data_IF_626631623476
#
_entry.id   IF_626631623476
#
_cell.length_a   1.000
_cell.length_b   1.000
_cell.length_c   1.000
_cell.angle_alpha   90.00
_cell.angle_beta   90.00
_cell.angle_gamma   90.00
#
_symmetry.space_group_name_H-M   'P 1'
#
loop_
_entity.id
_entity.type
_entity.pdbx_description
1 polymer ?
#
# COMPACT_ATOMS: atom_id res chain seq x y z
N UNK A 1 22.03 16.08 35.37
CA UNK A 1 20.52 15.10 34.75
C UNK A 1 19.97 16.18 33.40
N UNK A 2 19.88 15.75 32.60
CA UNK A 2 18.86 16.68 31.68
C UNK A 2 18.25 15.58 30.54
N UNK A 3 16.69 15.20 31.12
CA UNK A 3 15.90 14.72 30.74
C UNK A 3 15.98 14.82 28.95
N UNK A 4 16.32 13.37 27.87
CA UNK A 4 15.91 13.65 26.91
C UNK A 4 14.26 13.39 26.45
N UNK A 5 14.09 14.72 26.23
CA UNK A 5 12.31 14.42 25.69
C UNK A 5 12.10 13.73 24.75
N UNK A 6 10.74 13.06 24.47
CA UNK A 6 10.86 11.89 23.74
C UNK A 6 10.13 12.36 22.48
N UNK A 7 10.75 12.19 21.28
CA UNK A 7 10.17 12.42 20.40
C UNK A 7 9.18 11.32 19.57
N UNK A 8 7.99 10.94 20.30
CA UNK A 8 6.71 10.57 19.90
C UNK A 8 5.63 11.56 19.51
N UNK A 9 5.52 12.21 19.28
CA UNK A 9 4.49 12.74 18.58
C UNK A 9 3.92 13.27 16.98
N UNK A 10 5.25 13.53 16.65
CA UNK A 10 4.92 14.00 15.20
C UNK A 10 4.36 12.61 14.08
N UNK A 11 3.83 11.61 14.92
CA UNK A 11 3.74 10.41 13.78
C UNK A 11 1.59 10.50 14.31
N UNK A 12 1.22 10.66 15.38
CA UNK A 12 -0.28 10.54 15.21
C UNK A 12 -0.75 12.22 15.06
N UNK A 13 -0.41 13.02 15.22
CA UNK A 13 -0.53 14.58 14.61
C UNK A 13 -0.27 14.44 12.67
N UNK A 14 0.20 13.61 12.24
CA UNK A 14 -0.06 13.24 10.76
C UNK A 14 -1.16 12.57 10.65
N UNK A 15 -1.58 11.68 11.35
CA UNK A 15 -2.88 11.04 10.78
C UNK A 15 -3.96 11.84 10.96
N UNK A 16 -3.87 12.90 12.34
CA UNK A 16 -5.08 13.98 12.34
C UNK A 16 -4.90 15.12 10.84
N UNK A 17 -3.88 15.01 10.31
CA UNK A 17 -3.92 16.28 9.29
C UNK A 17 -4.23 15.34 7.78
N UNK A 18 -5.18 14.49 7.42
CA UNK A 18 -5.43 13.79 6.48
C UNK A 18 -6.24 14.67 5.63
N UNK A 19 -6.08 14.44 4.44
CA UNK A 19 -6.98 15.65 3.45
C UNK A 19 -8.45 15.09 3.20
N UNK A 20 -9.27 15.97 2.86
CA UNK A 20 -10.73 15.17 3.22
C UNK A 20 -10.88 14.37 2.19
N UNK A 21 -12.05 13.26 1.84
CA UNK A 21 -12.31 12.36 0.82
C UNK A 21 -13.34 13.24 0.19
N UNK A 22 -11.79 12.80 -1.30
CA UNK A 22 -12.15 13.15 -2.40
C UNK A 22 -12.19 12.52 -3.66
N UNK A 23 -13.66 11.58 -3.13
CA UNK A 23 -14.25 10.47 -3.98
C UNK A 23 -15.96 10.77 -3.89
N UNK A 24 -16.76 10.92 -4.93
CA UNK A 24 -18.01 10.45 -5.28
C UNK A 24 -18.51 9.10 -4.53
N UNK A 25 -19.58 9.00 -4.38
CA UNK A 25 -20.27 7.38 -4.52
C UNK A 25 -20.24 6.35 -5.68
N UNK A 26 -20.83 7.17 -6.56
CA UNK A 26 -20.80 6.86 -7.85
C UNK A 26 -19.65 6.20 -8.11
N UNK A 27 -18.59 6.88 -8.14
CA UNK A 27 -17.26 6.56 -8.74
C UNK A 27 -16.69 5.17 -7.67
N UNK A 28 -16.82 5.37 -6.32
CA UNK A 28 -16.16 4.15 -6.09
C UNK A 28 -17.17 2.84 -6.27
N UNK A 29 -18.69 3.15 -6.35
CA UNK A 29 -19.44 1.88 -7.26
C UNK A 29 -19.11 1.42 -8.13
N UNK A 30 -18.65 2.73 -9.02
CA UNK A 30 -18.11 1.93 -10.31
C UNK A 30 -17.13 1.21 -10.54
N UNK A 31 -16.30 1.83 -9.64
CA UNK A 31 -14.74 0.90 -9.04
C UNK A 31 -14.90 -0.63 -8.95
N UNK A 32 -15.89 -0.72 -8.04
CA UNK A 32 -16.19 -2.09 -7.15
C UNK A 32 -16.64 -3.42 -8.11
N UNK A 33 -17.94 -2.59 -9.33
CA UNK A 33 -17.64 -2.91 -10.46
C UNK A 33 -16.87 -3.42 -11.59
N UNK A 34 -16.13 -2.50 -11.61
CA UNK A 34 -14.64 -2.51 -12.98
C UNK A 34 -13.96 -3.68 -12.26
N UNK A 35 -13.46 -3.40 -10.90
CA UNK A 35 -12.95 -4.68 -10.47
C UNK A 35 -13.01 -5.97 -10.03
N UNK A 36 -14.80 -5.93 -10.07
CA UNK A 36 -15.62 -7.40 -9.69
C UNK A 36 -15.26 -7.74 -8.70
N UNK A 37 -15.16 -7.12 -7.02
CA UNK A 37 -15.06 -7.40 -6.11
C UNK A 37 -15.98 -8.56 -5.40
N UNK A 38 -15.98 -9.16 -4.93
CA UNK A 38 -16.91 -9.75 -4.23
C UNK A 38 -18.35 -9.26 -3.22
N UNK A 39 -19.25 -9.41 -2.74
CA UNK A 39 -20.03 -9.13 -1.75
C UNK A 39 -19.09 -9.21 -0.49
N UNK A 40 -18.73 -10.81 -0.41
CA UNK A 40 -18.46 -11.51 0.81
C UNK A 40 -17.07 -10.88 0.64
N UNK A 41 -16.12 -9.88 0.41
CA UNK A 41 -14.67 -9.03 0.67
C UNK A 41 -15.52 -8.03 1.54
N UNK A 42 -16.76 -7.56 1.99
CA UNK A 42 -17.32 -6.40 2.61
C UNK A 42 -16.45 -5.02 2.15
N UNK A 43 -16.57 -4.50 0.81
CA UNK A 43 -16.15 -3.04 0.92
C UNK A 43 -16.80 -2.49 0.65
N UNK A 44 -16.19 -1.06 1.24
CA UNK A 44 -17.17 -0.06 2.12
C UNK A 44 -16.93 1.31 1.73
N UNK A 45 -17.71 2.28 1.50
CA UNK A 45 -17.51 3.63 1.16
C UNK A 45 -17.14 4.31 2.47
N UNK A 46 -16.35 4.99 2.76
CA UNK A 46 -16.04 5.94 3.81
C UNK A 46 -17.41 7.18 4.18
N UNK A 47 -17.52 6.63 5.31
CA UNK A 47 -18.81 8.16 5.52
C UNK A 47 -18.06 9.30 5.62
N UNK A 48 -18.69 10.54 5.49
CA UNK A 48 -18.54 11.58 5.83
C UNK A 48 -17.46 11.75 7.22
N UNK A 49 -16.69 12.72 7.21
CA UNK A 49 -15.63 12.72 8.20
C UNK A 49 -14.56 11.52 8.76
N UNK A 50 -14.87 10.22 8.12
CA UNK A 50 -13.81 9.64 8.48
C UNK A 50 -12.35 9.43 7.65
N UNK A 51 -11.37 9.28 8.13
CA UNK A 51 -9.79 9.41 7.21
C UNK A 51 -9.70 7.61 6.95
N UNK A 52 -8.46 7.57 6.71
CA UNK A 52 -7.25 6.05 6.67
C UNK A 52 -7.30 5.51 7.85
N UNK A 53 -7.28 6.20 9.27
CA UNK A 53 -7.25 5.58 10.32
C UNK A 53 -8.58 5.06 11.12
N UNK A 54 -9.67 5.52 10.31
CA UNK A 54 -10.67 5.21 10.98
C UNK A 54 -11.42 3.46 10.84
N UNK A 55 -10.76 3.30 9.74
CA UNK A 55 -11.24 1.82 9.60
C UNK A 55 -12.07 0.80 10.81
N UNK A 56 -13.10 0.34 10.18
CA UNK A 56 -14.01 -0.46 11.29
C UNK A 56 -13.50 -1.45 11.78
N UNK A 57 -13.34 -2.29 13.23
CA UNK A 57 -12.97 -3.13 13.14
C UNK A 57 -13.30 -4.50 12.18
N UNK A 58 -12.37 -5.15 12.23
CA UNK A 58 -11.99 -5.96 10.91
C UNK A 58 -11.91 -5.71 9.23
N UNK A 59 -11.59 -4.48 9.39
CA UNK A 59 -11.30 -4.11 7.98
C UNK A 59 -10.01 -3.06 8.04
N UNK A 60 -9.93 -2.96 6.91
CA UNK A 60 -8.44 -2.51 6.33
C UNK A 60 -8.68 -1.27 5.56
N UNK A 61 -7.44 -0.02 5.29
CA UNK A 61 -7.50 1.11 5.01
C UNK A 61 -6.74 0.75 3.42
N UNK A 62 -7.56 0.27 2.14
CA UNK A 62 -6.88 0.58 0.90
C UNK A 62 -6.83 2.05 0.14
N UNK A 63 -6.34 2.11 -1.13
CA UNK A 63 -6.65 3.38 -1.59
C UNK A 63 -7.13 3.02 -2.88
N UNK A 64 -7.80 3.51 -4.10
CA UNK A 64 -8.05 3.52 -5.66
C UNK A 64 -7.06 3.15 -6.03
N UNK A 65 -5.68 4.49 -5.69
CA UNK A 65 -4.69 5.18 -6.82
C UNK A 65 -3.72 3.05 -6.60
N UNK A 66 -3.99 2.56 -5.88
CA UNK A 66 -3.48 0.83 -6.40
C UNK A 66 -3.98 0.36 -6.58
N UNK A 67 -5.16 0.29 -7.25
CA UNK A 67 -5.92 -0.51 -8.48
C UNK A 67 -5.16 0.56 -9.84
N UNK A 68 -5.88 1.55 -9.93
CA UNK A 68 -5.93 2.67 -11.03
C UNK A 68 -4.17 1.82 -11.47
N UNK A 69 -3.41 2.76 -10.84
CA UNK A 69 -2.21 2.98 -11.12
C UNK A 69 -0.89 2.24 -10.47
N UNK A 70 -1.14 1.87 -9.32
CA UNK A 70 -0.26 0.50 -8.46
C UNK A 70 -0.21 -0.72 -9.45
N UNK A 71 -1.71 -1.16 -10.02
CA UNK A 71 -1.38 -1.89 -10.86
C UNK A 71 -1.78 -3.47 -10.02
N UNK A 72 -1.95 -3.34 -8.68
CA UNK A 72 -2.16 -4.06 -7.63
C UNK A 72 -3.90 -4.78 -8.28
N UNK A 73 -3.93 -6.08 -7.37
CA UNK A 73 -4.85 -6.63 -8.15
C UNK A 73 -5.38 -7.46 -6.48
N UNK A 74 -6.02 -8.02 -6.47
CA UNK A 74 -6.85 -8.97 -5.77
C UNK A 74 -7.54 -10.08 -6.35
N UNK A 75 -7.21 -11.03 -5.66
CA UNK A 75 -6.55 -11.66 -4.42
C UNK A 75 -5.18 -11.29 -4.75
N UNK A 76 -4.12 -11.24 -3.61
CA UNK A 76 -2.77 -10.73 -3.40
C UNK A 76 -1.87 -11.75 -3.87
N UNK A 77 -1.40 -11.88 -4.67
CA UNK A 77 0.19 -12.74 -4.52
C UNK A 77 0.89 -13.21 -3.58
N UNK A 78 1.36 -14.48 -3.71
CA UNK A 78 2.23 -14.48 -2.84
C UNK A 78 3.06 -14.05 -2.55
N UNK A 79 4.06 -13.53 -3.61
CA UNK A 79 5.17 -12.84 -3.62
C UNK A 79 4.89 -11.07 -3.03
N UNK A 80 3.89 -10.64 -3.13
CA UNK A 80 3.67 -9.39 -2.88
C UNK A 80 3.43 -9.52 -0.83
N UNK A 81 2.49 -10.44 -0.76
CA UNK A 81 2.50 -10.55 0.74
C UNK A 81 3.94 -10.70 1.82
N UNK A 82 4.36 -11.66 0.63
CA UNK A 82 6.42 -12.32 1.42
C UNK A 82 7.02 -10.81 1.65
N UNK A 83 7.09 -9.39 0.56
CA UNK A 83 7.29 -8.56 0.91
C UNK A 83 6.79 -7.78 1.70
N UNK A 84 5.28 -7.65 2.10
CA UNK A 84 5.04 -7.42 3.39
C UNK A 84 5.39 -7.71 4.67
N UNK A 85 5.38 -9.29 4.80
CA UNK A 85 5.83 -10.07 5.75
C UNK A 85 7.15 -10.25 6.24
N UNK A 86 8.46 -9.97 5.21
CA UNK A 86 9.64 -9.34 5.35
C UNK A 86 9.97 -8.18 5.88
N UNK A 87 9.16 -6.75 5.35
CA UNK A 87 9.20 -6.06 6.02
C UNK A 87 9.09 -4.99 6.98
N UNK A 88 7.88 -5.82 7.70
CA UNK A 88 7.13 -5.75 8.44
C UNK A 88 6.20 -4.39 8.99
N UNK A 89 5.85 -3.83 7.23
CA UNK A 89 4.68 -2.59 7.63
C UNK A 89 3.42 -3.80 6.66
N UNK A 90 2.29 -2.86 7.24
CA UNK A 90 1.18 -3.39 6.40
C UNK A 90 0.93 -2.44 5.13
N UNK A 91 -0.36 -2.93 4.21
CA UNK A 91 -0.37 -2.80 2.96
C UNK A 91 -0.51 -1.47 2.55
N UNK A 92 -1.60 -0.59 3.82
CA UNK A 92 -2.35 0.11 3.86
C UNK A 92 -1.22 1.93 4.21
N UNK A 93 0.14 1.45 4.65
CA UNK A 93 0.99 2.03 4.92
C UNK A 93 2.06 2.20 3.58
N UNK A 94 1.62 1.59 2.46
CA UNK A 94 2.35 1.40 0.82
C UNK A 94 1.97 2.53 0.24
N UNK A 95 3.09 2.99 -0.34
CA UNK A 95 2.97 4.18 -1.11
C UNK A 95 2.63 3.39 -2.21
N UNK A 96 2.07 4.27 -3.27
CA UNK A 96 1.89 3.74 -4.85
C UNK A 96 2.79 2.85 -5.59
N UNK A 97 3.59 4.05 -5.80
CA UNK A 97 4.99 3.92 -6.23
C UNK A 97 5.74 2.52 -5.76
N UNK A 98 5.29 2.37 -4.36
CA UNK A 98 6.35 1.04 -3.64
C UNK A 98 5.76 -0.46 -4.66
N UNK A 99 4.31 -0.09 -4.68
CA UNK A 99 3.27 -1.15 -5.32
C UNK A 99 3.97 -1.27 -7.03
N UNK A 100 3.90 -0.36 -7.77
CA UNK A 100 4.43 -0.41 -9.12
C UNK A 100 5.82 -1.55 -9.11
N UNK A 101 6.50 -0.62 -8.59
CA UNK A 101 7.86 -1.42 -8.45
C UNK A 101 7.60 -3.03 -7.83
N UNK A 102 7.06 -3.23 -6.68
CA UNK A 102 6.65 -4.58 -6.36
C UNK A 102 5.89 -5.47 -7.89
N UNK A 103 5.24 -5.02 -8.35
CA UNK A 103 4.26 -5.28 -9.32
C UNK A 103 4.73 -5.42 -10.17
N UNK A 104 5.77 -4.71 -11.03
CA UNK A 104 6.42 -4.83 -12.20
C UNK A 104 7.95 -5.51 -11.81
N UNK A 105 8.44 -5.77 -10.66
CA UNK A 105 9.49 -6.74 -10.52
C UNK A 105 8.95 -7.94 -10.45
N UNK A 106 7.71 -8.61 -10.00
CA UNK A 106 7.14 -9.53 -10.11
C UNK A 106 6.54 -10.11 -11.49
N UNK A 107 6.24 -9.48 -12.69
CA UNK A 107 5.93 -9.39 -13.57
C UNK A 107 6.73 -9.36 -14.62
N UNK A 108 8.20 -9.34 -14.50
CA UNK A 108 9.63 -9.48 -14.76
C UNK A 108 10.05 -10.82 -14.62
N UNK A 109 9.85 -11.41 -13.42
CA UNK A 109 10.39 -12.57 -13.06
C UNK A 109 9.43 -13.53 -13.69
N UNK A 110 7.93 -13.34 -13.64
CA UNK A 110 7.19 -14.88 -13.86
C UNK A 110 7.46 -14.49 -15.58
N UNK A 111 7.39 -13.37 -16.24
CA UNK A 111 7.59 -13.34 -17.94
C UNK A 111 8.60 -13.73 -18.60
N UNK A 112 10.21 -13.74 -17.41
CA UNK A 112 11.15 -14.94 -17.96
C UNK A 112 11.06 -16.63 -17.20
N UNK A 113 10.27 -16.47 -16.99
CA UNK A 113 10.05 -17.94 -16.06
C UNK A 113 10.57 -18.14 -14.49
N UNK A 114 11.64 -16.70 -14.09
CA UNK A 114 11.80 -17.00 -12.81
C UNK A 114 11.51 -17.08 -11.78
N UNK A 115 11.56 -17.35 -10.50
CA UNK A 115 10.13 -17.08 -9.32
C UNK A 115 10.81 -15.63 -8.63
N UNK A 116 9.71 -14.95 -8.41
CA UNK A 116 10.33 -13.78 -8.07
C UNK A 116 10.03 -14.15 -6.40
N UNK A 117 11.00 -13.72 -5.62
CA UNK A 117 11.58 -13.83 -3.97
C UNK A 117 11.99 -12.21 -3.60
N UNK A 118 11.86 -12.35 -2.31
CA UNK A 118 12.23 -11.17 -1.60
C UNK A 118 13.87 -11.21 -1.79
N UNK A 119 14.79 -11.98 -1.70
CA UNK A 119 15.67 -11.76 -1.77
C UNK A 119 16.28 -11.28 -3.44
N UNK A 120 15.89 -11.63 -4.02
CA UNK A 120 15.85 -11.20 -5.70
C UNK A 120 15.37 -9.43 -5.94
N UNK A 121 14.07 -9.42 -5.43
CA UNK A 121 14.15 -8.00 -5.11
C UNK A 121 14.61 -6.82 -4.65
N UNK A 122 15.32 -7.42 -3.50
CA UNK A 122 16.57 -6.68 -2.62
C UNK A 122 17.72 -6.32 -3.59
N UNK A 123 17.88 -6.97 -3.99
CA UNK A 123 19.03 -7.26 -5.64
C UNK A 123 18.92 -5.79 -6.07
N UNK A 124 17.86 -5.23 -6.32
CA UNK A 124 17.53 -4.16 -6.68
C UNK A 124 17.05 -2.96 -6.40
N UNK A 125 15.94 -3.58 -5.11
CA UNK A 125 15.77 -2.41 -4.17
C UNK A 125 15.99 -2.49 -2.61
N UNK A 126 15.81 -0.83 -2.26
CA UNK A 126 15.91 -0.89 -0.72
C UNK A 126 14.49 -0.35 -0.32
N UNK A 127 14.05 -0.85 0.70
CA UNK A 127 13.11 0.07 1.35
C UNK A 127 13.96 1.96 1.41
N UNK A 128 12.68 2.39 1.40
CA UNK A 128 12.62 3.35 1.83
C UNK A 128 11.18 4.02 2.60
N UNK A 129 11.52 4.87 3.69
CA UNK A 129 10.17 5.26 4.75
C UNK A 129 10.31 6.79 4.01
N UNK A 130 9.08 7.32 3.83
CA UNK A 130 8.57 8.51 3.60
C UNK A 130 7.90 9.31 4.40
N UNK A 131 7.84 9.46 5.77
CA UNK A 131 6.74 10.39 6.44
C UNK A 131 6.27 9.23 7.16
N UNK A 132 4.93 8.79 6.60
CA UNK A 132 4.37 7.31 6.95
C UNK A 132 4.86 6.21 6.30
N UNK A 133 4.64 6.29 4.47
CA UNK A 133 3.97 5.43 4.05
C UNK A 133 5.81 4.79 3.54
N UNK A 134 5.77 3.41 3.28
CA UNK A 134 7.43 2.93 2.59
C UNK A 134 6.82 2.25 1.20
N UNK A 135 8.05 2.84 0.59
CA UNK A 135 7.79 2.83 -0.85
C UNK A 135 9.44 1.50 -1.06
N UNK A 136 9.94 1.30 -2.11
CA UNK A 136 11.29 1.24 -2.49
C UNK A 136 12.37 1.92 -3.36
N UNK A 137 13.44 2.50 -2.84
CA UNK A 137 13.98 3.48 -4.01
C UNK A 137 15.34 2.06 -4.66
N UNK A 138 15.70 2.45 -5.94
CA UNK A 138 16.22 1.63 -7.02
C UNK A 138 17.69 1.88 -6.03
N UNK A 139 18.59 0.49 -5.98
CA UNK A 139 19.59 0.39 -5.29
C UNK A 139 20.95 1.40 -6.22
N UNK A 140 21.70 2.15 -6.13
CA UNK A 140 22.48 2.88 -7.21
C UNK A 140 23.58 1.51 -7.78
N UNK A 141 23.81 1.11 -7.20
CA UNK A 141 24.34 -0.61 -7.81
C UNK A 141 23.91 -1.22 -8.69
N UNK A 142 22.46 -1.04 -8.69
CA UNK A 142 21.84 -2.37 -9.01
C UNK A 142 21.65 -2.03 -10.75
N UNK A 143 21.33 -2.65 -11.85
CA UNK A 143 20.66 -2.43 -13.34
C UNK A 143 19.39 -2.08 -12.66
N UNK A 144 18.89 -0.88 -13.26
CA UNK A 144 17.37 -0.35 -13.75
C UNK A 144 17.08 -1.61 -14.13
N UNK A 145 15.64 -2.15 -13.73
CA UNK A 145 14.88 -3.10 -14.36
C UNK A 145 13.73 -2.27 -14.56
N UNK A 146 13.27 -1.16 -13.95
CA UNK A 146 12.00 -0.31 -14.40
C UNK A 146 12.69 1.06 -15.14
N UNK A 147 13.17 1.23 -16.30
CA UNK A 147 13.00 2.37 -17.03
C UNK A 147 12.61 3.81 -16.66
N UNK A 148 11.45 3.57 -16.95
CA UNK A 148 10.17 4.85 -16.56
C UNK A 148 9.41 4.92 -15.55
N UNK A 149 9.68 4.99 -14.35
CA UNK A 149 9.18 4.79 -13.01
C UNK A 149 8.26 5.80 -12.96
N UNK A 150 7.15 5.96 -12.69
CA UNK A 150 6.70 7.32 -12.37
C UNK A 150 7.20 8.30 -11.22
N UNK A 151 6.63 9.32 -11.92
CA UNK A 151 7.44 10.58 -10.97
C UNK A 151 7.26 10.81 -9.94
N UNK A 152 5.71 10.68 -9.75
CA UNK A 152 4.95 11.08 -8.57
C UNK A 152 3.77 10.99 -8.59
N UNK A 153 2.71 10.41 -7.54
CA UNK A 153 1.54 10.13 -7.40
C UNK A 153 0.57 11.58 -6.50
N UNK A 154 -0.25 12.32 -7.54
CA UNK A 154 -0.38 13.30 -6.60
C UNK A 154 -2.10 12.88 -6.08
N UNK A 155 -2.43 13.58 -5.09
CA UNK A 155 -3.85 13.28 -4.57
C UNK A 155 -4.10 11.76 -4.41
N UNK A 156 -3.88 10.79 -4.11
CA UNK A 156 -3.94 9.50 -4.21
C UNK A 156 -4.05 9.53 -2.85
N UNK A 157 -4.15 9.91 -1.72
CA UNK A 157 -4.49 9.63 -0.06
C UNK A 157 -6.28 9.96 -0.12
N UNK A 158 -6.59 10.99 -0.75
CA UNK A 158 -8.50 11.08 -0.67
C UNK A 158 -9.08 10.35 -1.01
N UNK A 159 -8.52 9.36 -2.09
CA UNK A 159 -9.27 7.97 -2.52
C UNK A 159 -9.10 7.28 -1.97
N UNK A 160 -9.88 7.03 -0.50
CA UNK A 160 -9.74 5.26 0.50
C UNK A 160 -10.93 5.23 0.31
N UNK A 161 -10.92 3.66 0.77
CA UNK A 161 -11.96 2.69 1.14
C UNK A 161 -11.07 1.54 2.10
N UNK A 162 -12.71 0.85 3.00
CA UNK A 162 -12.60 0.01 3.76
C UNK A 162 -12.58 -1.28 2.78
N UNK A 163 -12.13 -2.48 3.25
CA UNK A 163 -12.51 -4.17 3.00
C UNK A 163 -12.13 -4.73 4.17
N UNK A 164 -12.67 -5.98 4.52
CA UNK A 164 -12.64 -7.01 5.64
C UNK A 164 -10.98 -7.65 5.15
N UNK A 165 -10.24 -7.36 6.66
CA UNK A 165 -8.99 -7.67 6.46
C UNK A 165 -8.74 -9.05 6.63
N UNK A 166 -9.16 -10.21 6.32
CA UNK A 166 -9.51 -11.36 5.70
C UNK A 166 -9.09 -11.35 4.21
N UNK A 167 -9.08 -10.57 3.31
CA UNK A 167 -9.42 -10.58 1.95
C UNK A 167 -7.95 -10.29 1.74
N UNK A 168 -6.77 -9.54 2.35
CA UNK A 168 -5.49 -9.74 2.13
C UNK A 168 -4.80 -10.48 3.67
N UNK A 169 -4.97 -11.99 3.27
CA UNK A 169 -4.33 -12.37 4.66
C UNK A 169 -3.02 -12.87 4.62
N UNK A 170 -2.51 -11.42 5.60
CA UNK A 170 -1.50 -10.53 6.32
C UNK A 170 -1.05 -11.21 8.02
N UNK A 171 -0.72 -12.28 8.44
CA UNK A 171 0.01 -12.47 9.48
C UNK A 171 0.59 -11.06 9.92
N UNK A 172 -0.07 -10.42 10.26
CA UNK A 172 0.47 -8.92 11.15
C UNK A 172 1.08 -9.66 12.61
N UNK A 173 2.66 -9.84 12.98
CA UNK A 173 2.34 -9.91 14.26
C UNK A 173 2.16 -8.27 14.96
N UNK A 174 1.29 -8.25 15.73
CA UNK A 174 0.59 -6.99 16.42
C UNK A 174 1.98 -6.38 17.01
N UNK A 175 2.45 -5.52 16.32
CA UNK A 175 3.59 -4.43 17.55
C UNK A 175 2.29 -3.59 18.26
N UNK A 176 2.14 -4.51 19.48
CA UNK A 176 1.79 -3.21 20.43
C UNK A 176 2.59 -2.56 21.32
#
# INVERSE_FOLDING_TARGET
>A
MSTGERREDSSEEMFVNLPPLKWSRETFDSMVQKFKFPDSWGVQYPDEGQTTANAPAGYITLFWDYFAEGKFRLPVTKFFLEILSYYKFHISQTHPIGMVRIRHFEFLCLSMHIEPTVNRFRVFYQMHCSQVFYSFAQRASAKKILSNPPKSFHDWKPKFFFIKAGVIPMKMLCQR
#
